data_IF_723899715153
#
_entry.id   IF_723899715153
#
_cell.length_a   1.000
_cell.length_b   1.000
_cell.length_c   1.000
_cell.angle_alpha   90.00
_cell.angle_beta   90.00
_cell.angle_gamma   90.00
#
_symmetry.space_group_name_H-M   'P 1'
#
loop_
_entity.id
_entity.type
_entity.pdbx_description
1 polymer ?
#
# COMPACT_ATOMS: atom_id res chain seq x y z
N UNK A 1 -11.59 33.64 -51.44
CA UNK A 1 -10.85 33.03 -49.91
C UNK A 1 -9.73 33.98 -49.29
N UNK A 2 -10.13 34.62 -47.88
CA UNK A 2 -9.53 35.19 -47.60
C UNK A 2 -7.97 34.95 -46.79
N UNK A 3 -7.30 34.39 -46.37
CA UNK A 3 -6.34 34.15 -45.99
C UNK A 3 -6.30 34.73 -44.37
N UNK A 4 -6.24 33.78 -43.50
CA UNK A 4 -6.23 33.96 -41.70
C UNK A 4 -5.12 35.35 -41.91
N UNK A 5 -5.55 36.27 -40.80
CA UNK A 5 -4.57 37.12 -41.11
C UNK A 5 -3.54 36.65 -39.44
N UNK A 6 -2.61 36.88 -39.40
CA UNK A 6 -1.37 36.61 -37.94
C UNK A 6 -2.09 36.63 -36.83
N UNK A 7 -2.62 37.73 -36.52
CA UNK A 7 -3.10 37.59 -35.13
C UNK A 7 -4.03 36.32 -34.87
N UNK A 8 -5.16 36.25 -35.79
CA UNK A 8 -5.83 35.38 -35.37
C UNK A 8 -5.34 33.76 -35.13
N UNK A 9 -4.20 34.01 -35.90
CA UNK A 9 -3.43 32.30 -35.54
C UNK A 9 -2.70 32.22 -34.29
N UNK A 10 -2.39 33.32 -33.81
CA UNK A 10 -1.58 33.71 -32.61
C UNK A 10 -3.12 33.84 -31.36
N UNK A 11 -3.74 33.96 -31.69
CA UNK A 11 -4.84 34.10 -30.44
C UNK A 11 -5.62 32.37 -30.68
N UNK A 12 -5.58 31.74 -31.17
CA UNK A 12 -5.92 30.32 -31.66
C UNK A 12 -5.11 29.57 -30.96
N UNK A 13 -3.64 30.04 -30.92
CA UNK A 13 -2.94 29.06 -30.55
C UNK A 13 -2.25 29.54 -29.43
N UNK A 14 -2.87 30.70 -28.55
CA UNK A 14 -2.95 30.80 -27.25
C UNK A 14 -4.26 30.58 -26.04
N UNK A 15 -5.59 30.31 -26.54
CA UNK A 15 -6.69 30.07 -26.37
C UNK A 15 -6.20 28.41 -26.14
N UNK A 16 -5.38 27.71 -27.66
CA UNK A 16 -5.42 26.13 -27.60
C UNK A 16 -4.50 25.71 -26.38
N UNK A 17 -3.30 26.51 -25.89
CA UNK A 17 -2.80 26.13 -25.30
C UNK A 17 -2.90 26.56 -23.48
N UNK A 18 -4.14 27.59 -23.06
CA UNK A 18 -4.38 28.02 -22.25
C UNK A 18 -5.44 26.72 -22.03
N UNK A 19 -6.38 26.23 -22.80
CA UNK A 19 -7.11 25.33 -22.64
C UNK A 19 -6.19 23.74 -22.21
N UNK A 20 -5.08 23.86 -23.11
CA UNK A 20 -4.55 22.46 -23.11
C UNK A 20 -3.95 22.66 -21.39
N UNK A 21 -3.56 23.76 -20.66
CA UNK A 21 -2.96 23.59 -19.33
C UNK A 21 -4.33 23.86 -18.48
N UNK A 22 -5.16 24.14 -19.39
CA UNK A 22 -6.47 23.98 -18.14
C UNK A 22 -6.81 22.40 -17.41
N UNK A 23 -6.95 21.34 -19.02
CA UNK A 23 -6.91 20.33 -18.76
C UNK A 23 -6.29 19.70 -18.60
N UNK A 24 -4.96 20.17 -18.82
CA UNK A 24 -3.40 18.95 -17.68
C UNK A 24 -4.11 19.38 -16.27
N UNK A 25 -4.17 20.37 -15.60
CA UNK A 25 -4.81 21.30 -14.18
C UNK A 25 -5.84 19.72 -14.08
N UNK A 26 -6.74 19.85 -14.73
CA UNK A 26 -7.78 18.89 -13.77
C UNK A 26 -7.76 17.95 -13.77
N UNK A 27 -6.95 17.20 -14.95
CA UNK A 27 -6.35 15.55 -14.90
C UNK A 27 -5.37 15.84 -13.57
N UNK A 28 -4.63 16.32 -13.33
CA UNK A 28 -3.49 16.27 -11.89
C UNK A 28 -4.57 16.59 -10.74
N UNK A 29 -5.38 17.62 -10.62
CA UNK A 29 -6.18 17.76 -9.65
C UNK A 29 -7.12 16.11 -9.41
N UNK A 30 -7.62 15.52 -10.16
CA UNK A 30 -8.52 14.66 -10.01
C UNK A 30 -7.65 13.11 -9.54
N UNK A 31 -6.26 13.06 -9.71
CA UNK A 31 -5.12 12.52 -9.60
C UNK A 31 -5.07 12.52 -8.48
N UNK A 32 -4.83 13.70 -7.40
CA UNK A 32 -4.62 14.05 -6.50
C UNK A 32 -4.80 13.27 -5.69
N UNK A 33 -6.85 14.12 -5.84
CA UNK A 33 -8.18 13.42 -5.32
C UNK A 33 -8.09 12.14 -4.86
N UNK A 34 -7.83 11.35 -5.95
CA UNK A 34 -8.26 9.87 -6.18
C UNK A 34 -7.32 9.21 -5.61
N UNK A 35 -5.86 9.97 -5.52
CA UNK A 35 -4.93 9.44 -4.40
C UNK A 35 -5.10 9.64 -3.11
N UNK A 36 -5.62 10.30 -3.43
CA UNK A 36 -5.73 10.83 -1.42
C UNK A 36 -6.80 9.85 -0.77
N UNK A 37 -8.27 10.02 -1.85
CA UNK A 37 -8.70 9.07 -1.19
C UNK A 37 -8.94 7.50 -1.04
N UNK A 38 -7.79 7.18 -1.76
CA UNK A 38 -7.28 5.78 -1.74
C UNK A 38 -6.31 5.64 -0.96
N UNK A 39 -5.34 6.51 -0.27
CA UNK A 39 -4.57 6.40 0.49
C UNK A 39 -5.34 6.43 2.03
N UNK A 40 -6.21 7.27 2.15
CA UNK A 40 -7.30 7.69 3.09
C UNK A 40 -7.96 5.93 3.34
N UNK A 41 -8.51 5.82 2.83
CA UNK A 41 -9.07 4.32 2.64
C UNK A 41 -8.42 2.99 3.01
N UNK A 42 -6.70 3.06 2.11
CA UNK A 42 -6.59 1.74 2.59
C UNK A 42 -5.65 1.87 3.96
N UNK A 43 -4.88 2.92 4.14
CA UNK A 43 -4.45 3.39 5.26
C UNK A 43 -5.02 3.15 6.59
N UNK A 44 -6.62 3.89 6.67
CA UNK A 44 -7.59 3.74 7.86
C UNK A 44 -7.67 2.13 8.29
N UNK A 45 -8.21 1.69 7.03
CA UNK A 45 -8.60 0.01 7.01
C UNK A 45 -7.64 -0.67 7.74
N UNK A 46 -6.63 -0.21 6.81
CA UNK A 46 -4.95 -1.17 7.44
C UNK A 46 -5.07 -0.96 8.85
N UNK A 47 -4.82 0.22 9.73
CA UNK A 47 -4.82 0.98 10.70
C UNK A 47 -5.14 -0.02 11.99
N UNK A 48 -6.75 -0.02 11.02
CA UNK A 48 -7.71 -0.78 12.24
C UNK A 48 -7.73 -2.08 12.46
N UNK A 49 -7.14 -3.31 11.40
CA UNK A 49 -7.36 -4.01 11.36
C UNK A 49 -5.74 -4.24 12.47
N UNK A 50 -4.60 -3.68 11.94
CA UNK A 50 -3.57 -3.91 12.86
C UNK A 50 -3.98 -3.62 14.27
N UNK A 51 -4.35 -2.62 14.65
CA UNK A 51 -4.81 -2.23 16.23
C UNK A 51 -5.35 -3.85 16.81
N UNK A 52 -6.43 -4.16 16.13
CA UNK A 52 -6.93 -5.47 16.42
C UNK A 52 -6.26 -6.66 16.56
N UNK A 53 -5.04 -6.97 15.46
CA UNK A 53 -4.09 -8.15 15.76
C UNK A 53 -3.53 -7.81 16.95
N UNK A 54 -2.39 -6.39 16.41
CA UNK A 54 -2.03 -6.16 18.02
C UNK A 54 -2.54 -6.21 19.16
N UNK A 55 -3.06 -5.98 19.61
CA UNK A 55 -3.93 -6.35 20.57
C UNK A 55 -4.37 -7.50 21.07
N UNK A 56 -4.60 -8.59 20.38
CA UNK A 56 -4.59 -9.88 20.45
C UNK A 56 -3.17 -10.59 20.81
N UNK A 57 -2.35 -10.55 19.73
CA UNK A 57 -0.90 -10.57 20.06
C UNK A 57 0.03 -9.94 21.87
N UNK A 58 -0.82 -9.15 22.23
CA UNK A 58 -0.39 -9.14 23.88
C UNK A 58 -1.09 -9.83 24.64
N UNK A 59 -2.15 -11.15 24.50
CA UNK A 59 -3.28 -11.52 25.18
C UNK A 59 -4.28 -11.09 26.07
N UNK A 60 -3.98 -11.09 27.39
CA UNK A 60 -4.65 -10.47 28.17
C UNK A 60 -4.19 -9.13 28.63
N UNK A 61 -3.32 -8.95 28.37
CA UNK A 61 -2.66 -7.87 28.41
C UNK A 61 -3.16 -6.68 27.55
N UNK A 62 -3.47 -7.04 26.51
CA UNK A 62 -4.28 -6.48 25.22
C UNK A 62 -5.33 -5.89 25.47
N UNK A 63 -6.11 -6.52 26.50
CA UNK A 63 -7.65 -6.23 27.00
C UNK A 63 -7.58 -5.53 28.20
N UNK A 64 -6.16 -5.35 28.92
CA UNK A 64 -6.03 -4.41 29.85
C UNK A 64 -6.52 -3.05 29.79
N UNK A 65 -7.55 -2.19 30.59
CA UNK A 65 -7.32 -0.70 30.26
C UNK A 65 -6.34 -0.04 30.04
N UNK A 66 -5.61 -0.32 31.38
CA UNK A 66 -4.40 0.79 31.66
C UNK A 66 -3.28 0.47 30.67
N UNK A 67 -3.45 -0.83 29.91
CA UNK A 67 -2.69 -0.51 28.55
C UNK A 67 -3.22 0.13 27.37
N UNK A 68 -4.64 1.14 27.59
CA UNK A 68 -4.62 1.39 26.58
C UNK A 68 -4.86 1.38 25.08
N UNK A 69 -4.61 -0.15 24.63
CA UNK A 69 -5.02 -0.60 23.45
C UNK A 69 -6.21 -0.70 22.52
N UNK A 70 -7.70 -0.91 23.84
CA UNK A 70 -8.98 -1.07 23.29
C UNK A 70 -9.36 0.22 23.41
N UNK A 71 -8.98 1.24 24.01
CA UNK A 71 -9.63 2.93 24.26
C UNK A 71 -8.88 3.38 22.13
N UNK A 72 -7.27 3.16 22.33
CA UNK A 72 -6.90 3.51 21.03
C UNK A 72 -7.14 2.94 19.98
N UNK A 73 -8.00 1.68 20.09
CA UNK A 73 -8.53 1.23 18.64
C UNK A 73 -9.86 2.10 18.50
N UNK A 74 -10.78 2.23 20.04
CA UNK A 74 -12.13 2.53 19.75
C UNK A 74 -11.81 3.87 19.06
N UNK A 75 -10.91 4.45 19.40
CA UNK A 75 -10.65 6.02 18.91
C UNK A 75 -10.24 5.92 17.41
N UNK A 76 -9.85 4.99 17.21
CA UNK A 76 -9.08 4.78 15.52
C UNK A 76 -10.86 4.32 14.65
N UNK A 77 -11.35 3.65 15.13
CA UNK A 77 -12.59 2.93 14.53
C UNK A 77 -13.17 4.31 13.28
N UNK A 78 -13.69 5.74 14.16
CA UNK A 78 -14.27 6.62 13.38
C UNK A 78 -13.73 7.21 11.76
N UNK A 79 -12.64 6.74 12.15
CA UNK A 79 -11.40 6.99 10.77
C UNK A 79 -11.86 5.77 9.60
N UNK A 80 -12.37 5.43 9.63
CA UNK A 80 -13.30 4.56 8.48
C UNK A 80 -14.36 5.03 7.66
N UNK A 81 -14.95 6.04 8.53
CA UNK A 81 -16.36 6.31 8.18
C UNK A 81 -16.33 8.10 7.76
N UNK A 82 -15.72 8.98 9.33
CA UNK A 82 -15.41 10.28 8.49
C UNK A 82 -14.56 10.50 7.38
N UNK A 83 -14.59 11.87 6.84
CA UNK A 83 -13.54 12.24 6.13
C UNK A 83 -14.18 11.80 4.64
N UNK A 84 -15.24 10.68 4.43
CA UNK A 84 -15.66 9.89 3.69
C UNK A 84 -15.13 8.48 3.65
N UNK A 85 -16.41 7.85 3.70
CA UNK A 85 -17.08 6.26 4.23
C UNK A 85 -15.67 5.86 3.18
N UNK A 86 -15.05 4.61 3.95
CA UNK A 86 -13.56 4.51 2.71
C UNK A 86 -14.32 3.31 1.71
N UNK A 87 -15.07 2.73 1.63
CA UNK A 87 -15.79 2.12 0.66
C UNK A 87 -15.93 2.63 -0.50
N UNK A 88 -17.01 4.22 -0.45
CA UNK A 88 -17.01 5.27 -0.97
C UNK A 88 -15.94 5.57 -1.90
N UNK A 89 -14.87 5.93 -0.75
CA UNK A 89 -13.56 6.31 -1.95
C UNK A 89 -12.66 5.36 -2.47
N UNK A 90 -13.09 4.20 -2.43
CA UNK A 90 -12.41 3.29 -3.23
C UNK A 90 -13.21 3.63 -4.59
N UNK A 91 -14.53 3.08 -4.26
CA UNK A 91 -14.67 3.26 -5.60
C UNK A 91 -14.67 4.45 -6.76
N UNK A 92 -14.54 5.80 -5.75
CA UNK A 92 -14.09 6.77 -6.50
C UNK A 92 -13.04 6.90 -7.47
N UNK A 93 -11.57 5.95 -6.60
CA UNK A 93 -10.18 5.83 -7.28
C UNK A 93 -10.73 4.52 -8.41
N UNK A 94 -11.44 3.79 -8.73
CA UNK A 94 -11.50 2.80 -9.28
C UNK A 94 -12.60 3.53 -10.70
N UNK A 95 -13.27 4.26 -10.49
CA UNK A 95 -14.06 5.21 -11.26
C UNK A 95 -12.95 6.28 -12.18
N UNK A 96 -11.95 6.52 -11.61
CA UNK A 96 -11.02 7.66 -11.97
C UNK A 96 -9.99 6.38 -13.06
N UNK A 97 -9.80 5.19 -12.46
CA UNK A 97 -9.14 3.72 -12.75
C UNK A 97 -9.72 3.43 -14.66
N UNK A 98 -11.09 3.39 -14.38
CA UNK A 98 -11.91 2.83 -15.83
C UNK A 98 -12.09 4.18 -16.70
N UNK A 99 -12.26 5.63 -16.39
CA UNK A 99 -12.39 7.12 -17.29
C UNK A 99 -10.92 6.74 -17.59
N UNK A 100 -9.59 7.19 -17.03
CA UNK A 100 -8.67 6.53 -17.75
C UNK A 100 -8.64 5.60 -18.58
N UNK A 101 -8.79 4.55 -18.75
CA UNK A 101 -8.88 3.18 -19.40
C UNK A 101 -9.45 3.43 -20.60
N UNK A 102 -10.91 3.92 -20.46
CA UNK A 102 -11.93 4.45 -21.62
C UNK A 102 -11.00 5.37 -22.32
N UNK A 103 -10.45 6.47 -21.53
CA UNK A 103 -10.07 7.65 -22.68
C UNK A 103 -8.65 7.14 -23.36
N UNK A 104 -8.08 6.04 -23.13
CA UNK A 104 -6.54 5.46 -23.84
C UNK A 104 -6.93 4.74 -25.02
N UNK A 105 -7.93 4.24 -25.33
CA UNK A 105 -8.70 3.64 -26.32
C UNK A 105 -8.97 4.41 -27.40
N UNK A 106 -9.48 6.30 -27.16
CA UNK A 106 -9.75 7.15 -28.18
C UNK A 106 -8.39 7.89 -28.75
N UNK A 107 -8.56 7.95 -30.33
CA UNK A 107 -7.20 8.27 -30.81
C UNK A 107 -7.49 9.88 -30.55
N UNK A 108 -7.92 10.05 -29.54
CA UNK A 108 -7.85 12.08 -29.37
C UNK A 108 -7.20 12.42 -27.86
N UNK A 109 -6.30 11.18 -27.15
CA UNK A 109 -6.31 12.07 -25.66
C UNK A 109 -4.25 11.50 -25.77
N UNK A 110 -3.48 12.55 -26.45
CA UNK A 110 -2.39 12.79 -26.34
C UNK A 110 -2.16 13.85 -25.07
N UNK A 111 -2.65 13.32 -23.83
CA UNK A 111 -1.89 13.35 -23.04
C UNK A 111 -0.76 12.41 -21.57
N UNK A 112 0.11 12.15 -21.73
CA UNK A 112 1.12 11.73 -21.81
C UNK A 112 1.40 12.07 -20.14
N UNK A 113 0.31 12.41 -19.23
CA UNK A 113 1.18 13.32 -17.52
C UNK A 113 1.18 12.26 -16.91
N UNK A 114 0.49 10.68 -17.30
CA UNK A 114 1.08 9.88 -15.92
C UNK A 114 1.46 8.46 -16.43
N UNK A 115 2.67 8.48 -17.00
CA UNK A 115 3.90 7.62 -17.24
C UNK A 115 3.66 5.83 -16.69
N UNK A 116 2.68 6.19 -15.05
CA UNK A 116 2.66 4.77 -14.27
C UNK A 116 1.23 3.90 -15.45
N UNK A 117 0.27 4.30 -15.59
CA UNK A 117 -1.21 3.94 -16.35
C UNK A 117 -0.43 4.18 -17.58
N UNK A 118 -0.14 5.06 -18.41
CA UNK A 118 0.38 4.80 -19.91
C UNK A 118 1.08 3.72 -19.98
N UNK A 119 2.39 3.41 -19.31
CA UNK A 119 3.30 1.90 -19.44
C UNK A 119 2.36 0.98 -18.96
N UNK A 120 1.35 1.01 -17.87
CA UNK A 120 0.44 -0.39 -18.19
C UNK A 120 -0.18 -0.36 -19.36
N UNK A 121 -0.52 0.40 -19.63
CA UNK A 121 -1.40 0.29 -21.08
C UNK A 121 -1.17 0.61 -22.32
N UNK A 122 0.31 0.60 -23.01
CA UNK A 122 0.94 0.71 -23.74
C UNK A 122 1.31 -0.95 -23.78
N UNK A 123 1.66 -2.13 -23.20
CA UNK A 123 1.84 -2.88 -23.10
C UNK A 123 0.82 -4.45 -23.11
N UNK A 124 0.10 -4.49 -24.35
CA UNK A 124 -0.99 -5.56 -24.68
C UNK A 124 -1.07 -6.23 -23.38
N UNK A 125 -1.87 -6.66 -22.43
CA UNK A 125 -1.22 -7.38 -21.22
C UNK A 125 -0.28 -7.78 -20.65
N UNK A 126 0.44 -6.75 -19.65
CA UNK A 126 1.89 -6.93 -19.02
C UNK A 126 1.76 -8.97 -19.14
N UNK A 127 3.10 -9.10 -19.75
CA UNK A 127 3.01 -10.53 -19.70
C UNK A 127 3.36 -11.00 -17.58
N UNK A 128 2.51 -12.18 -17.53
CA UNK A 128 2.88 -12.32 -15.81
C UNK A 128 4.39 -12.40 -15.56
N UNK A 129 4.74 -11.55 -14.80
CA UNK A 129 6.25 -11.79 -13.74
C UNK A 129 5.81 -13.13 -13.31
N UNK A 130 5.03 -13.75 -12.75
CA UNK A 130 5.01 -15.21 -11.90
C UNK A 130 5.55 -16.04 -12.68
N UNK A 131 5.16 -16.24 -14.24
CA UNK A 131 5.30 -17.69 -14.56
C UNK A 131 6.55 -17.97 -14.93
N UNK A 132 7.61 -17.14 -14.56
CA UNK A 132 9.20 -17.57 -13.99
C UNK A 132 9.67 -18.22 -13.44
N UNK A 133 10.03 -19.31 -13.64
CA UNK A 133 10.44 -20.48 -12.83
C UNK A 133 11.43 -20.57 -11.53
N UNK A 134 11.52 -18.63 -12.00
CA UNK A 134 13.14 -18.21 -10.99
C UNK A 134 12.50 -18.26 -9.43
N UNK A 135 12.99 -19.44 -8.37
CA UNK A 135 12.89 -19.14 -6.93
C UNK A 135 13.53 -18.60 -6.18
N UNK A 136 14.94 -18.25 -6.67
CA UNK A 136 16.13 -17.75 -6.03
C UNK A 136 15.53 -16.56 -5.41
N UNK A 137 16.40 -16.10 -4.00
CA UNK A 137 15.86 -14.93 -3.43
C UNK A 137 16.38 -13.85 -3.72
N UNK A 138 17.26 -13.56 -4.37
CA UNK A 138 17.78 -12.30 -5.08
C UNK A 138 16.73 -12.47 -6.55
N UNK A 139 15.53 -13.34 -6.94
CA UNK A 139 14.73 -12.86 -7.89
C UNK A 139 13.60 -12.63 -7.25
N UNK A 140 13.18 -12.89 -6.20
CA UNK A 140 11.83 -12.74 -4.96
C UNK A 140 12.18 -11.45 -4.50
N UNK A 141 12.93 -10.66 -4.07
CA UNK A 141 13.63 -9.98 -3.50
C UNK A 141 13.94 -8.33 -4.43
N UNK A 142 13.45 -8.97 -5.86
CA UNK A 142 14.15 -7.74 -6.95
C UNK A 142 12.96 -6.62 -6.83
N UNK A 143 12.72 -5.37 -6.74
CA UNK A 143 12.34 -4.04 -6.39
C UNK A 143 11.62 -4.38 -7.92
N UNK A 144 12.30 -4.58 -9.42
CA UNK A 144 11.29 -4.82 -10.13
C UNK A 144 10.91 -5.74 -10.76
N UNK A 145 10.73 -6.99 -10.25
CA UNK A 145 10.14 -7.89 -10.18
C UNK A 145 9.05 -7.93 -9.20
N UNK A 146 8.84 -7.37 -7.64
CA UNK A 146 7.96 -7.06 -7.20
C UNK A 146 6.84 -5.77 -7.59
N UNK A 147 7.48 -4.56 -8.16
CA UNK A 147 6.64 -3.71 -8.39
C UNK A 147 5.79 -4.04 -10.12
N UNK A 148 6.44 -4.67 -11.07
CA UNK A 148 5.83 -5.58 -12.07
C UNK A 148 4.70 -6.11 -11.36
N UNK A 149 4.73 -7.47 -10.59
CA UNK A 149 3.48 -8.22 -10.30
C UNK A 149 2.34 -7.50 -9.78
N UNK A 150 2.71 -6.78 -8.79
CA UNK A 150 1.78 -5.34 -8.20
C UNK A 150 1.16 -4.84 -9.53
N UNK A 151 1.87 -4.40 -10.17
CA UNK A 151 1.15 -3.38 -11.62
C UNK A 151 0.04 -4.61 -12.55
N UNK A 152 0.83 -5.69 -12.95
CA UNK A 152 0.43 -6.92 -13.95
C UNK A 152 -1.22 -7.06 -12.88
N UNK A 153 -1.29 -6.97 -11.83
CA UNK A 153 -2.65 -7.31 -10.77
C UNK A 153 -2.79 -6.69 -11.18
N UNK A 154 -3.05 -4.74 -11.08
CA UNK A 154 -3.89 -4.31 -11.34
C UNK A 154 -4.10 -4.21 -12.54
N UNK A 155 -3.61 -4.48 -13.47
CA UNK A 155 -4.13 -3.62 -14.84
C UNK A 155 -4.63 -4.96 -15.05
N UNK A 156 -4.32 -6.42 -14.96
CA UNK A 156 -5.56 -7.35 -15.15
C UNK A 156 -7.06 -7.29 -14.25
N UNK A 157 -7.25 -7.20 -12.71
CA UNK A 157 -7.85 -6.47 -12.63
C UNK A 157 -9.09 -5.35 -13.10
N UNK A 158 -8.42 -4.38 -13.59
CA UNK A 158 -8.76 -3.05 -14.39
C UNK A 158 -9.41 -3.87 -15.55
N UNK A 159 -8.69 -4.79 -16.29
CA UNK A 159 -9.16 -5.18 -17.37
C UNK A 159 -10.66 -5.65 -17.33
N UNK A 160 -10.40 -6.82 -16.47
CA UNK A 160 -11.69 -7.67 -15.95
C UNK A 160 -12.96 -7.37 -15.52
N UNK A 161 -12.48 -6.08 -14.87
CA UNK A 161 -13.95 -5.11 -14.48
C UNK A 161 -14.19 -4.54 -15.21
N UNK A 162 -13.46 -3.81 -16.26
CA UNK A 162 -14.10 -3.23 -17.44
C UNK A 162 -15.00 -4.43 -18.16
N UNK A 163 -14.40 -5.57 -18.65
CA UNK A 163 -15.23 -6.38 -19.40
C UNK A 163 -16.56 -6.61 -18.58
N UNK A 164 -16.27 -7.08 -17.47
CA UNK A 164 -17.76 -7.60 -16.59
C UNK A 164 -18.83 -6.23 -16.37
N UNK A 165 -18.28 -5.16 -16.51
CA UNK A 165 -19.05 -3.99 -16.36
C UNK A 165 -19.45 -3.66 -17.46
N UNK A 166 -19.29 -3.94 -18.94
CA UNK A 166 -19.64 -4.14 -20.31
C UNK A 166 -20.67 -5.21 -20.07
N UNK A 167 -20.62 -6.28 -19.41
CA UNK A 167 -21.63 -7.64 -19.65
C UNK A 167 -22.96 -6.91 -18.73
N UNK A 168 -22.67 -6.57 -16.95
CA UNK A 168 -23.85 -6.47 -16.28
C UNK A 168 -24.67 -5.25 -17.13
N UNK A 169 -23.53 -4.28 -17.61
CA UNK A 169 -24.51 -3.38 -18.57
C UNK A 169 -25.65 -3.32 -19.19
N UNK A 170 -25.41 -4.83 -20.06
CA UNK A 170 -26.01 -5.05 -21.20
C UNK A 170 -27.19 -6.18 -20.55
N UNK A 171 -26.83 -7.06 -19.46
CA UNK A 171 -27.69 -7.41 -18.36
C UNK A 171 -29.08 -6.22 -18.05
N UNK A 172 -28.32 -5.75 -17.39
CA UNK A 172 -29.14 -3.89 -16.49
C UNK A 172 -30.11 -3.61 -17.24
N UNK A 173 -29.77 -3.45 -18.65
CA UNK A 173 -30.19 -2.69 -19.57
C UNK A 173 -31.60 -3.08 -20.05
N UNK A 174 -31.70 -4.70 -20.15
CA UNK A 174 -32.38 -5.75 -20.74
C UNK A 174 -34.02 -5.66 -19.43
N UNK A 175 -33.38 -5.67 -17.98
CA UNK A 175 -33.77 -6.06 -17.10
C UNK A 175 -34.67 -4.98 -16.27
N UNK A 176 -33.85 -3.58 -16.16
CA UNK A 176 -34.25 -2.44 -15.65
C UNK A 176 -34.47 -1.25 -16.33
N UNK A 177 -34.46 -0.88 -17.64
CA UNK A 177 -34.24 0.14 -18.64
C UNK A 177 -32.72 0.63 -18.92
N UNK A 178 -32.47 1.18 -19.88
CA UNK A 178 -31.21 2.18 -20.10
C UNK A 178 -30.57 3.32 -19.43
N UNK A 179 -31.75 3.84 -18.29
CA UNK A 179 -31.24 4.74 -17.40
C UNK A 179 -30.97 4.27 -16.16
N UNK A 180 -31.30 3.18 -15.40
CA UNK A 180 -30.84 2.43 -14.54
C UNK A 180 -29.53 1.35 -14.73
N UNK A 181 -29.43 1.25 -15.76
CA UNK A 181 -28.24 -0.13 -16.30
C UNK A 181 -26.64 0.31 -15.70
N UNK A 182 -26.83 1.69 -15.91
CA UNK A 182 -25.21 1.56 -15.18
C UNK A 182 -24.96 1.88 -14.09
N UNK A 183 -25.78 2.06 -12.76
CA UNK A 183 -26.36 2.14 -11.43
C UNK A 183 -26.17 0.26 -10.99
N UNK A 184 -27.02 -0.55 -11.90
CA UNK A 184 -27.43 -1.61 -11.28
C UNK A 184 -25.75 -2.66 -11.60
N UNK A 185 -25.46 -2.33 -12.78
CA UNK A 185 -23.98 -2.75 -13.39
C UNK A 185 -22.83 -2.66 -12.46
N UNK A 186 -22.51 -1.58 -11.54
CA UNK A 186 -21.77 -1.04 -11.07
C UNK A 186 -21.66 -1.56 -9.69
N UNK A 187 -23.10 -1.65 -9.12
CA UNK A 187 -23.20 -2.54 -7.81
C UNK A 187 -23.35 -4.24 -7.92
N UNK A 188 -23.57 -4.56 -8.80
CA UNK A 188 -23.00 -5.79 -9.28
C UNK A 188 -21.71 -6.26 -9.10
N UNK A 189 -20.83 -5.26 -9.66
CA UNK A 189 -19.09 -5.44 -9.58
C UNK A 189 -18.87 -4.92 -8.38
N UNK A 190 -19.03 -4.82 -7.52
CA UNK A 190 -19.16 -3.39 -6.60
C UNK A 190 -17.55 -4.34 -5.72
N UNK A 191 -17.63 -5.54 -5.69
CA UNK A 191 -16.51 -6.40 -5.08
C UNK A 191 -15.41 -6.15 -5.66
N UNK A 192 -15.31 -6.44 -7.35
CA UNK A 192 -14.24 -5.67 -7.99
C UNK A 192 -13.67 -4.51 -8.40
N UNK A 193 -15.21 -3.72 -8.02
CA UNK A 193 -14.69 -1.96 -8.03
C UNK A 193 -13.71 -1.98 -6.85
N UNK A 194 -13.58 -2.77 -5.22
CA UNK A 194 -13.13 -2.35 -4.31
C UNK A 194 -11.80 -3.67 -4.82
N UNK A 195 -11.79 -4.22 -4.95
CA UNK A 195 -10.09 -5.23 -5.46
C UNK A 195 -9.68 -4.53 -6.44
N UNK A 196 -9.91 -3.71 -7.31
CA UNK A 196 -8.89 -3.18 -8.41
C UNK A 196 -8.73 -1.70 -7.53
N UNK A 197 -9.25 -0.78 -6.78
CA UNK A 197 -8.87 0.49 -6.02
C UNK A 197 -7.62 0.19 -5.06
N UNK A 198 -8.14 -1.38 -4.30
CA UNK A 198 -6.75 -1.51 -3.42
C UNK A 198 -5.37 -2.12 -3.89
N UNK A 199 -6.07 -2.71 -4.65
CA UNK A 199 -4.48 -3.33 -5.99
C UNK A 199 -3.81 -2.22 -6.50
N UNK A 200 -4.49 -0.68 -6.64
CA UNK A 200 -3.99 0.35 -7.35
C UNK A 200 -3.14 1.00 -6.40
N UNK A 201 -3.50 1.01 -5.01
CA UNK A 201 -2.98 1.82 -4.26
C UNK A 201 -1.88 1.04 -3.92
N UNK A 202 -1.96 -0.15 -3.44
CA UNK A 202 -0.77 -1.01 -2.96
C UNK A 202 0.20 -0.99 -4.12
N UNK A 203 -0.03 -0.88 -5.33
CA UNK A 203 1.09 -0.59 -6.42
C UNK A 203 1.90 0.72 -5.97
N UNK A 204 0.91 1.69 -6.34
CA UNK A 204 1.54 3.30 -5.65
C UNK A 204 2.67 3.41 -4.80
N UNK A 205 1.91 2.49 -3.27
CA UNK A 205 2.67 2.78 -2.47
C UNK A 205 4.17 2.13 -2.78
N UNK A 206 3.80 0.75 -3.28
CA UNK A 206 5.25 -0.13 -3.08
C UNK A 206 5.92 0.94 -3.97
N UNK A 207 5.98 1.59 -5.30
CA UNK A 207 6.64 1.97 -6.17
C UNK A 207 6.83 3.31 -5.15
N UNK A 208 6.38 4.61 -4.81
CA UNK A 208 6.72 5.50 -3.78
C UNK A 208 7.53 4.98 -2.70
N UNK A 209 7.68 3.89 -2.13
CA UNK A 209 8.49 3.31 -1.33
C UNK A 209 9.65 3.28 -2.02
N UNK A 210 10.10 2.50 -3.24
CA UNK A 210 11.44 1.87 -3.81
C UNK A 210 12.24 3.66 -4.49
N UNK A 211 11.12 4.26 -4.54
CA UNK A 211 11.82 5.52 -5.28
C UNK A 211 11.99 6.60 -4.19
N UNK A 212 11.29 6.51 -2.97
CA UNK A 212 12.27 7.44 -1.67
C UNK A 212 13.69 6.24 -1.02
N UNK A 213 13.73 5.09 -1.55
CA UNK A 213 14.94 4.37 -0.88
C UNK A 213 15.89 5.10 -1.90
N UNK A 214 15.30 5.16 -3.14
CA UNK A 214 16.84 5.69 -4.72
C UNK A 214 17.21 7.17 -4.50
N UNK A 215 15.95 7.79 -4.35
CA UNK A 215 16.01 9.50 -4.04
C UNK A 215 16.71 10.05 -2.31
N UNK A 216 17.26 8.81 -1.62
CA UNK A 216 17.81 9.10 -0.42
C UNK A 216 18.58 9.96 -0.41
N UNK A 217 18.84 11.01 0.48
CA UNK A 217 20.19 12.03 0.26
C UNK A 217 21.14 11.65 0.89
N UNK A 218 21.08 10.51 1.77
CA UNK A 218 22.32 10.08 2.55
C UNK A 218 22.89 8.94 1.55
N UNK A 219 24.05 9.47 0.99
CA UNK A 219 24.73 8.52 -0.15
C UNK A 219 25.73 7.20 0.72
N UNK A 220 26.04 7.28 2.50
CA UNK A 220 26.36 5.97 2.85
C UNK A 220 24.76 4.84 2.87
N UNK A 221 23.78 5.76 3.42
CA UNK A 221 22.59 5.04 3.40
C UNK A 221 21.96 4.62 2.23
N UNK A 222 22.42 5.06 1.15
CA UNK A 222 22.01 4.62 -0.55
C UNK A 222 22.70 3.39 -0.98
N UNK A 223 23.78 3.51 -0.58
CA UNK A 223 24.88 2.67 -0.75
C UNK A 223 24.88 1.32 -0.14
N UNK A 224 24.49 1.44 1.09
CA UNK A 224 24.04 0.18 2.01
C UNK A 224 22.64 -0.38 1.13
N UNK A 225 21.49 0.00 1.59
CA UNK A 225 20.65 -0.19 1.00
C UNK A 225 21.26 -1.03 -0.45
N UNK A 226 21.72 -0.14 -1.71
CA UNK A 226 21.36 -1.07 -2.51
C UNK A 226 22.57 -2.07 -2.40
N UNK A 227 23.75 -2.29 -1.87
CA UNK A 227 24.60 -3.52 -1.46
C UNK A 227 23.22 -4.21 -0.14
N UNK A 228 23.00 -4.11 -0.16
CA UNK A 228 22.12 -4.94 0.67
C UNK A 228 21.06 -5.91 0.15
N UNK A 229 20.00 -5.14 -1.04
CA UNK A 229 19.27 -5.80 -2.05
C UNK A 229 19.90 -6.93 -2.60
N UNK A 230 21.69 -6.65 -2.99
CA UNK A 230 22.59 -7.61 -3.52
C UNK A 230 23.46 -8.42 -2.89
N UNK A 231 23.54 -8.16 -1.38
CA UNK A 231 24.67 -8.87 -0.79
C UNK A 231 23.89 -10.04 0.19
N UNK A 232 22.61 -9.66 0.70
CA UNK A 232 22.27 -10.51 1.88
C UNK A 232 22.14 -11.79 1.91
N UNK A 233 23.14 -13.00 1.04
CA UNK A 233 23.07 -14.39 0.69
C UNK A 233 23.92 -15.15 1.57
N UNK A 234 24.48 -14.55 2.44
CA UNK A 234 25.19 -15.40 3.49
C UNK A 234 24.61 -14.60 5.17
N UNK A 235 24.16 -15.53 5.97
CA UNK A 235 24.61 -15.96 7.66
C UNK A 235 25.56 -14.77 7.77
N UNK A 236 25.16 -13.68 7.81
CA UNK A 236 26.05 -12.88 9.23
C UNK A 236 24.66 -11.80 10.06
N UNK A 237 24.94 -12.51 11.22
CA UNK A 237 24.43 -11.58 12.58
C UNK A 237 24.89 -10.17 12.41
N UNK A 238 23.47 -9.24 12.10
CA UNK A 238 23.53 -7.89 12.14
C UNK A 238 25.01 -7.54 12.76
N UNK A 239 25.58 -6.53 12.78
CA UNK A 239 26.70 -6.10 13.24
C UNK A 239 25.65 -4.64 14.32
N UNK A 240 26.14 -4.18 15.39
CA UNK A 240 25.55 -2.92 15.59
C UNK A 240 25.61 -1.71 14.86
N UNK A 241 24.64 -1.39 13.85
CA UNK A 241 24.58 -0.52 12.75
C UNK A 241 24.25 0.49 13.15
N UNK A 242 24.67 2.15 12.77
CA UNK A 242 23.88 3.00 13.14
C UNK A 242 22.45 2.87 13.33
N UNK A 243 21.86 3.94 13.85
CA UNK A 243 20.35 3.80 13.85
C UNK A 243 19.57 4.38 12.72
N UNK A 244 20.04 5.54 11.85
CA UNK A 244 19.59 5.49 10.20
C UNK A 244 19.97 4.93 9.42
N UNK A 245 20.38 3.22 9.24
CA UNK A 245 20.61 2.51 8.60
C UNK A 245 20.04 1.32 9.19
N UNK A 246 19.91 1.33 10.53
CA UNK A 246 19.11 0.23 10.83
C UNK A 246 17.75 0.34 10.46
N UNK A 247 16.90 1.92 10.36
CA UNK A 247 15.56 2.53 10.14
C UNK A 247 15.70 1.70 8.66
N UNK A 248 16.74 2.21 7.75
CA UNK A 248 16.70 2.27 6.56
C UNK A 248 16.78 0.63 5.98
N UNK A 249 16.88 0.07 6.41
CA UNK A 249 17.52 -2.14 6.40
C UNK A 249 15.79 -2.04 6.45
N UNK A 250 15.31 -1.93 7.70
CA UNK A 250 13.98 -2.23 8.35
C UNK A 250 12.48 -1.84 7.18
N UNK A 251 13.05 -0.82 6.17
CA UNK A 251 12.29 0.07 5.64
C UNK A 251 12.45 -0.75 4.18
N UNK A 252 13.45 -1.52 3.68
CA UNK A 252 13.24 -2.26 2.40
C UNK A 252 12.72 -3.66 2.95
N UNK A 253 12.97 -4.37 3.95
CA UNK A 253 12.48 -5.81 4.42
C UNK A 253 11.29 -5.60 4.40
N UNK A 254 10.59 -4.23 4.76
CA UNK A 254 9.05 -4.36 4.79
C UNK A 254 8.44 -4.22 3.67
N UNK A 255 9.25 -2.91 2.07
CA UNK A 255 8.51 -3.10 1.28
C UNK A 255 8.21 -4.36 0.68
N UNK A 256 9.35 -5.84 0.61
CA UNK A 256 9.79 -6.52 0.29
C UNK A 256 8.96 -7.88 0.78
N UNK A 257 8.96 -8.14 2.20
CA UNK A 257 7.27 -8.46 3.05
C UNK A 257 6.48 -8.19 2.14
N UNK A 258 5.74 -6.52 2.30
CA UNK A 258 4.85 -5.87 1.94
C UNK A 258 4.23 -6.88 0.25
N UNK A 259 5.12 -6.65 -0.46
CA UNK A 259 4.71 -6.85 -1.58
C UNK A 259 4.46 -8.64 -1.80
N UNK A 260 5.51 -9.46 -1.18
CA UNK A 260 4.89 -11.08 -1.12
C UNK A 260 4.15 -11.56 -0.39
N UNK A 261 3.46 -10.66 0.52
CA UNK A 261 2.15 -11.08 1.30
C UNK A 261 1.40 -10.83 0.50
N UNK A 262 0.96 -9.60 -0.16
CA UNK A 262 0.05 -9.43 -1.00
C UNK A 262 -0.09 -10.27 -2.32
N UNK A 263 0.88 -10.80 -2.77
CA UNK A 263 1.12 -11.80 -4.17
C UNK A 263 0.93 -12.91 -3.16
N UNK A 264 0.88 -13.47 -2.18
CA UNK A 264 0.69 -14.69 -1.75
C UNK A 264 -0.81 -14.67 -1.53
N UNK A 265 -1.35 -13.83 -0.76
CA UNK A 265 -2.72 -13.76 -0.50
C UNK A 265 -3.83 -13.45 -1.30
N UNK A 266 -3.26 -12.61 -2.47
CA UNK A 266 -4.14 -12.83 -3.48
C UNK A 266 -4.64 -13.97 -4.54
N UNK A 267 -5.83 -14.13 -4.36
CA UNK A 267 -6.21 -15.31 -5.26
C UNK A 267 -6.48 -15.47 -6.84
N UNK A 268 -6.35 -13.99 -7.16
CA UNK A 268 -5.79 -14.11 -8.50
C UNK A 268 -4.72 -14.46 -8.99
N UNK A 269 -3.50 -14.53 -8.67
CA UNK A 269 -2.15 -14.92 -9.42
C UNK A 269 -2.48 -16.76 -8.71
N UNK A 270 -3.35 -17.48 -8.22
CA UNK A 270 -3.48 -18.56 -7.91
C UNK A 270 -4.69 -19.32 -9.07
N UNK A 271 -5.65 -18.88 -9.01
CA UNK A 271 -6.86 -19.34 -9.99
C UNK A 271 -6.55 -19.21 -11.24
N UNK A 272 -5.59 -18.46 -12.10
CA UNK A 272 -5.19 -18.73 -13.16
C UNK A 272 -4.19 -18.99 -13.64
N UNK A 273 -3.37 -20.64 -13.12
CA UNK A 273 -2.05 -20.81 -13.18
C UNK A 273 -1.26 -20.19 -13.16
N UNK A 274 -0.38 -18.86 -12.43
CA UNK A 274 0.12 -17.73 -13.06
C UNK A 274 1.30 -17.97 -11.84
N UNK A 275 1.48 -18.88 -10.78
CA UNK A 275 2.53 -19.28 -9.75
C UNK A 275 2.63 -20.72 -9.91
N UNK A 276 3.48 -20.94 -10.51
CA UNK A 276 4.60 -22.37 -10.76
C UNK A 276 4.07 -22.49 -8.64
N UNK A 277 3.75 -23.93 -7.87
CA UNK A 277 3.92 -24.74 -6.60
C UNK A 277 5.06 -24.43 -6.01
N UNK A 278 6.11 -24.24 -6.80
CA UNK A 278 7.43 -24.25 -6.78
C UNK A 278 7.72 -22.75 -5.90
N UNK A 279 6.94 -21.63 -6.41
CA UNK A 279 7.50 -20.43 -6.99
C UNK A 279 6.58 -20.10 -5.59
N UNK A 280 5.11 -20.66 -5.53
CA UNK A 280 4.43 -20.19 -4.24
C UNK A 280 5.15 -20.99 -2.78
N UNK A 281 5.54 -22.40 -2.63
CA UNK A 281 6.35 -22.26 -1.70
C UNK A 281 7.60 -21.65 -1.27
N UNK A 282 8.39 -20.88 -2.35
CA UNK A 282 9.72 -20.09 -2.28
C UNK A 282 9.34 -18.71 -2.04
N UNK A 283 7.88 -18.16 -2.31
CA UNK A 283 7.43 -17.07 -1.70
C UNK A 283 7.10 -16.74 -0.62
N UNK A 284 6.33 -18.04 0.37
CA UNK A 284 6.07 -18.47 1.71
C UNK A 284 7.56 -18.37 2.30
N UNK A 285 8.13 -19.13 2.02
CA UNK A 285 9.42 -19.49 3.02
C UNK A 285 10.30 -17.96 3.14
N UNK A 286 10.26 -17.28 1.66
CA UNK A 286 10.72 -16.04 1.65
C UNK A 286 9.72 -14.94 2.80
N UNK A 287 9.20 -15.17 3.20
CA UNK A 287 7.80 -14.15 4.06
C UNK A 287 8.24 -14.75 5.09
N UNK A 288 8.47 -16.18 5.63
CA UNK A 288 9.02 -16.76 6.89
C UNK A 288 10.23 -16.14 7.43
N UNK A 289 11.50 -16.25 6.51
CA UNK A 289 12.62 -15.61 6.41
C UNK A 289 12.78 -14.06 6.53
N UNK A 290 12.00 -13.04 5.94
CA UNK A 290 12.01 -12.01 5.99
C UNK A 290 11.61 -11.13 7.49
N UNK A 291 10.31 -11.87 8.06
CA UNK A 291 9.78 -11.87 8.97
C UNK A 291 10.61 -12.00 10.06
N UNK A 292 11.48 -13.15 9.97
CA UNK A 292 12.17 -13.82 11.00
C UNK A 292 13.37 -12.48 11.15
N UNK A 293 14.37 -12.17 10.06
CA UNK A 293 14.80 -10.72 10.04
C UNK A 293 14.52 -9.21 10.64
N UNK A 294 13.13 -9.04 10.12
CA UNK A 294 12.55 -7.88 10.97
C UNK A 294 12.36 -8.19 12.51
N UNK A 295 12.38 -9.01 12.99
CA UNK A 295 12.11 -9.68 14.82
C UNK A 295 13.14 -8.95 15.05
N UNK A 296 14.38 -9.20 14.30
CA UNK A 296 16.10 -8.72 14.84
C UNK A 296 15.98 -6.81 15.35
N UNK A 297 15.29 -6.35 14.17
CA UNK A 297 14.88 -4.64 14.09
C UNK A 297 13.64 -4.23 14.58
N UNK A 298 13.09 -4.97 14.98
CA UNK A 298 11.66 -4.57 15.35
C UNK A 298 11.43 -3.40 16.77
N UNK A 299 12.23 -3.92 17.33
CA UNK A 299 12.15 -2.52 18.64
C UNK A 299 12.98 -1.18 18.28
N UNK A 300 14.27 -1.21 17.60
CA UNK A 300 14.50 -0.21 17.13
C UNK A 300 14.12 0.46 16.59
N UNK A 301 13.86 0.24 15.30
CA UNK A 301 12.68 0.32 14.24
C UNK A 301 11.27 1.08 15.12
N UNK A 302 10.54 0.99 16.16
CA UNK A 302 9.42 1.57 16.59
C UNK A 302 10.15 2.75 17.53
N UNK A 303 10.83 2.35 18.44
CA UNK A 303 12.25 3.67 18.90
C UNK A 303 12.26 4.44 17.93
N UNK A 304 12.46 4.31 17.04
CA UNK A 304 12.99 5.28 15.96
C UNK A 304 12.03 6.68 15.79
N UNK A 305 10.30 6.14 16.09
CA UNK A 305 9.18 6.77 16.13
C UNK A 305 9.37 8.28 17.47
N UNK A 306 10.17 7.88 18.16
CA UNK A 306 10.53 9.46 19.21
C UNK A 306 9.07 9.13 20.54
N UNK A 307 8.58 8.48 20.26
CA UNK A 307 7.03 8.43 21.21
C UNK A 307 7.84 8.27 22.40
N UNK A 308 7.78 8.90 23.47
CA UNK A 308 7.98 9.10 24.99
C UNK A 308 7.14 8.31 25.75
N UNK A 309 7.77 7.62 26.77
CA UNK A 309 6.78 6.89 27.79
C UNK A 309 5.67 7.49 28.38
N UNK A 310 6.00 9.26 28.91
CA UNK A 310 5.27 10.09 29.30
C UNK A 310 3.72 9.61 28.38
N UNK A 311 3.94 9.96 26.93
CA UNK A 311 3.10 10.25 25.91
C UNK A 311 2.65 8.85 25.62
N UNK A 312 3.34 7.94 25.68
CA UNK A 312 2.61 6.17 25.48
C UNK A 312 1.87 6.02 27.06
N UNK A 313 2.45 5.97 28.34
CA UNK A 313 1.27 5.95 29.27
C UNK A 313 0.96 4.62 29.49
N UNK A 314 1.15 3.58 28.83
CA UNK A 314 1.20 2.12 28.80
C UNK A 314 1.76 1.26 29.26
N UNK A 315 1.68 0.63 30.87
CA UNK A 315 2.65 -0.25 30.98
C UNK A 315 3.57 -1.31 30.78
N UNK A 316 2.84 -1.83 29.30
CA UNK A 316 3.33 -3.01 28.02
C UNK A 316 3.96 -2.36 27.23
N UNK A 317 4.38 -0.94 26.59
CA UNK A 317 5.28 -0.42 25.84
C UNK A 317 6.03 0.58 26.46
N UNK A 318 6.11 0.35 28.28
CA UNK A 318 7.29 1.06 28.31
C UNK A 318 8.50 0.51 28.20
N UNK A 319 9.81 1.57 27.61
CA UNK A 319 11.20 0.97 27.32
C UNK A 319 12.22 0.84 28.23
N UNK A 320 11.32 0.84 29.40
CA UNK A 320 12.60 0.57 30.68
C UNK A 320 13.68 1.59 30.74
N UNK A 321 13.64 2.90 29.90
CA UNK A 321 14.53 3.56 29.92
C UNK A 321 14.13 4.30 31.14
N UNK A 322 13.08 4.94 31.48
CA UNK A 322 11.96 5.60 32.80
C UNK A 322 12.66 4.87 34.21
N UNK A 323 13.64 3.60 33.97
CA UNK A 323 14.02 2.66 35.17
C UNK A 323 12.83 2.17 36.30
N UNK A 324 11.52 2.15 35.39
CA UNK A 324 10.31 1.04 35.71
C UNK A 324 10.31 -0.05 34.79
N UNK A 325 10.45 -1.22 35.43
CA UNK A 325 9.77 -2.29 34.90
C UNK A 325 9.01 -2.38 34.52
N UNK A 326 8.31 -2.81 32.57
CA UNK A 326 6.93 -2.97 32.34
C UNK A 326 5.89 -2.88 33.04
N UNK A 327 6.35 -4.70 33.75
CA UNK A 327 5.75 -5.14 34.75
C UNK A 327 5.06 -5.02 36.40
N UNK A 328 6.26 -4.36 36.82
CA UNK A 328 5.86 -3.36 38.01
C UNK A 328 5.12 -2.49 38.09
N UNK A 329 5.13 -1.43 36.76
CA UNK A 329 4.43 -0.69 36.10
C UNK A 329 2.87 -0.78 35.88
N UNK A 330 2.71 -2.43 35.32
CA UNK A 330 1.40 -2.89 34.88
C UNK A 330 0.69 -3.42 36.89
N UNK A 331 1.33 -3.64 37.68
CA UNK A 331 1.49 -4.54 38.66
C UNK A 331 0.53 -3.25 39.61
N UNK A 332 1.21 -1.72 39.81
CA UNK A 332 1.25 -0.57 40.37
C UNK A 332 -0.13 0.05 40.26
N UNK A 333 -0.31 -0.02 38.66
CA UNK A 333 -1.34 0.19 37.86
C UNK A 333 -2.87 0.06 37.99
N UNK A 334 -2.69 -1.84 38.37
CA UNK A 334 -3.80 -2.55 38.94
C UNK A 334 -4.23 -2.59 40.25
N UNK A 335 -3.36 -2.04 40.98
CA UNK A 335 -3.47 -1.69 42.57
C UNK A 335 -2.82 -2.98 43.32
N UNK A 336 -2.48 -4.02 42.85
CA UNK A 336 -1.12 -4.79 43.39
C UNK A 336 -0.03 -4.64 43.72
N UNK A 337 0.72 -2.96 43.38
CA UNK A 337 1.42 -2.57 43.90
C UNK A 337 1.93 -1.80 45.33
N UNK A 338 2.17 -2.55 46.26
CA UNK A 338 2.13 -1.78 47.99
C UNK A 338 2.61 -2.57 48.61
N UNK A 339 4.05 -2.90 48.47
CA UNK A 339 4.83 -3.34 49.51
C UNK A 339 6.15 -3.73 48.79
N UNK A 340 7.64 -3.08 49.97
CA UNK A 340 8.47 -3.93 49.60
C UNK A 340 8.61 -5.27 49.73
N UNK A 341 9.16 -5.71 48.33
CA UNK A 341 9.39 -7.25 48.46
C UNK A 341 10.42 -7.66 49.46
N UNK A 342 10.59 -7.78 50.35
CA UNK A 342 10.81 -8.18 51.62
C UNK A 342 12.18 -9.22 51.22
N UNK A 343 13.65 -9.00 51.59
CA UNK A 343 14.18 -10.01 50.88
C UNK A 343 14.08 -11.32 51.34
N UNK A 344 13.77 -12.24 50.35
CA UNK A 344 13.38 -13.60 51.03
C UNK A 344 15.11 -13.93 51.32
N UNK A 345 15.35 -13.78 52.88
CA UNK A 345 16.73 -15.01 52.81
C UNK A 345 16.77 -16.62 52.98
#
# INVERSE_FOLDING_TARGET
MLAPTPRRSLALRSSVEMKRKRDDNDVLVADVHSLSAGLKAYTTSYTNAALSVARECCGGHGYAAVNRLGALRSDHDIFQTFEGDNTVLLQQVAALLLKQYKDSFSESSIVATFSYLGQMMQDALPTNPLVSHATEPRHLRNPEFLKKALRYRTARLLHTLAARLRKHTAISRKKFGAASAGFHAWNACLIHVLALSRAHIESVMLEAFFNAVDTCPDVECRKSLKAMVGVWNSTTRLPRLPRSLTRMISLVLKADLFALERIHADVLFRNEDYVAPEKEKAIRKMIEHLCAELRAVAVPLVDSFGIPDEILRAPIGLSGASGAEPYDAYLSSVGFGGGPRGART
#
